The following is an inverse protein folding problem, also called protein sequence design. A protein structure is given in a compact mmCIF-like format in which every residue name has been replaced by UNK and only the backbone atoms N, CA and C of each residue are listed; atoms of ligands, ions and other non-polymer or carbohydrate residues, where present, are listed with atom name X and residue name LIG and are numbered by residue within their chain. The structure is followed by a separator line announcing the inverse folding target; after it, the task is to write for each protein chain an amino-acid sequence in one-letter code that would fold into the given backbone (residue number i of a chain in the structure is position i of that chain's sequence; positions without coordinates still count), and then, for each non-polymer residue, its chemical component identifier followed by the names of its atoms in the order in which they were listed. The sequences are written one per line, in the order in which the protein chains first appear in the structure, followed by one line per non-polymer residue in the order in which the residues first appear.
data_IF_596304056081
#
_entry.id   IF_596304056081
#
_cell.length_a   1.000
_cell.length_b   1.000
_cell.length_c   1.000
_cell.angle_alpha   90.00
_cell.angle_beta   90.00
_cell.angle_gamma   90.00
#
_symmetry.space_group_name_H-M   'P 1'
#
loop_
_entity.id
_entity.type
_entity.pdbx_description
1 polymer ?
#
# COMPACT_ATOMS: atom_id res chain seq x y z
N UNK A 1 -5.80 20.57 11.29
CA UNK A 1 -5.49 19.51 10.69
C UNK A 1 -4.41 20.09 9.54
N UNK A 2 -3.79 19.59 8.77
CA UNK A 2 -2.81 19.73 8.19
C UNK A 2 -3.84 20.68 6.47
N UNK A 3 -3.60 22.26 6.48
CA UNK A 3 -4.29 22.94 6.01
C UNK A 3 -3.45 23.01 4.29
N UNK A 4 -2.85 22.01 4.51
CA UNK A 4 -1.68 21.71 2.79
C UNK A 4 -1.63 20.31 2.65
N UNK A 5 -1.50 20.09 1.33
CA UNK A 5 -1.61 18.83 0.32
C UNK A 5 0.54 18.32 0.69
N UNK A 6 0.52 17.38 1.28
CA UNK A 6 1.69 16.67 1.82
C UNK A 6 2.63 16.45 0.54
N UNK A 7 4.14 16.52 0.78
CA UNK A 7 5.28 17.07 -0.18
C UNK A 7 5.37 16.00 -0.93
N UNK A 8 5.29 15.00 -0.89
CA UNK A 8 6.11 13.73 -1.62
C UNK A 8 4.92 13.48 -2.27
N UNK A 9 4.93 13.01 -3.69
CA UNK A 9 4.07 12.14 -4.69
C UNK A 9 4.10 10.75 -4.41
N UNK A 10 2.93 10.12 -4.46
CA UNK A 10 2.50 9.07 -4.53
C UNK A 10 3.59 8.32 -5.40
N UNK A 11 3.85 8.46 -6.51
CA UNK A 11 4.75 7.87 -7.83
C UNK A 11 6.23 7.84 -7.15
N UNK A 12 6.61 7.86 -6.30
CA UNK A 12 7.89 8.19 -5.48
C UNK A 12 7.84 6.81 -5.08
N UNK A 13 6.69 5.65 -4.87
CA UNK A 13 6.73 4.52 -4.15
C UNK A 13 7.48 3.41 -4.42
N UNK A 14 7.61 3.01 -6.06
CA UNK A 14 7.89 2.69 -7.04
C UNK A 14 9.58 2.32 -6.68
N UNK A 15 9.83 3.64 -6.88
CA UNK A 15 11.78 3.89 -6.93
C UNK A 15 11.70 3.32 -5.53
N UNK A 16 11.35 3.75 -4.37
CA UNK A 16 11.92 3.59 -3.35
C UNK A 16 11.99 2.21 -2.32
N UNK A 17 10.50 1.42 -3.04
CA UNK A 17 10.92 0.11 -2.79
C UNK A 17 11.65 -0.89 -3.36
N UNK A 18 12.22 -0.22 -5.08
CA UNK A 18 13.29 -1.13 -5.96
C UNK A 18 14.47 -0.23 -5.54
N UNK A 19 14.65 0.90 -4.95
CA UNK A 19 16.14 1.35 -4.39
C UNK A 19 16.40 0.72 -3.04
N UNK A 20 15.67 0.03 -2.36
CA UNK A 20 15.64 -0.29 -1.02
C UNK A 20 16.29 -2.28 -1.35
N UNK A 21 15.67 -2.81 -2.59
CA UNK A 21 16.14 -3.77 -3.23
C UNK A 21 17.21 -3.54 -4.19
N UNK A 22 18.21 -2.71 -4.66
CA UNK A 22 18.81 -2.68 -5.06
C UNK A 22 18.85 -3.00 -6.74
N UNK A 23 17.56 -2.68 -7.27
CA UNK A 23 16.87 -2.66 -8.53
C UNK A 23 16.88 -1.79 -9.30
N UNK A 24 17.52 -1.85 -10.83
CA UNK A 24 17.22 -0.76 -11.76
C UNK A 24 15.50 -1.02 -12.10
N UNK A 25 14.87 0.48 -11.83
CA UNK A 25 13.72 1.02 -12.76
C UNK A 25 14.12 1.24 -14.06
N UNK A 26 12.80 1.37 -15.09
CA UNK A 26 13.13 1.89 -16.13
C UNK A 26 13.21 3.56 -16.40
N UNK A 27 13.59 3.92 -17.35
CA UNK A 27 13.87 5.37 -17.33
C UNK A 27 12.58 6.91 -16.70
N UNK A 28 11.62 5.55 -17.52
CA UNK A 28 10.22 6.77 -17.05
C UNK A 28 9.33 6.92 -15.68
N UNK A 29 9.60 5.95 -14.97
CA UNK A 29 9.72 5.79 -13.67
C UNK A 29 10.64 6.85 -12.55
N UNK A 30 9.62 7.50 -12.08
CA UNK A 30 9.85 8.19 -10.89
C UNK A 30 11.00 7.85 -10.03
N UNK A 31 12.10 8.64 -9.52
CA UNK A 31 12.80 8.00 -8.52
C UNK A 31 12.77 8.00 -7.75
N UNK A 32 13.44 7.21 -6.55
CA UNK A 32 13.08 6.97 -5.28
C UNK A 32 13.56 8.94 -4.79
N UNK A 33 12.96 8.74 -3.23
CA UNK A 33 13.30 9.40 -1.73
C UNK A 33 14.73 9.20 -1.39
N UNK A 34 15.94 9.90 -1.71
CA UNK A 34 17.49 9.23 -1.30
C UNK A 34 17.45 9.29 -0.08
N UNK A 35 17.39 10.34 0.70
CA UNK A 35 17.57 10.15 2.42
C UNK A 35 16.51 9.05 2.88
N UNK A 36 14.88 8.58 2.29
CA UNK A 36 14.02 7.54 2.50
C UNK A 36 15.00 6.10 2.51
N UNK A 37 15.19 6.02 1.19
CA UNK A 37 16.01 4.62 0.89
C UNK A 37 17.27 4.18 1.54
N UNK A 38 17.76 5.57 1.81
CA UNK A 38 19.20 5.16 2.19
C UNK A 38 19.36 4.97 3.93
N UNK A 39 18.10 5.86 4.47
CA UNK A 39 18.16 5.48 5.68
C UNK A 39 17.41 4.03 5.96
N UNK A 40 16.58 3.54 5.11
CA UNK A 40 15.92 1.97 5.29
C UNK A 40 17.00 0.84 5.06
N UNK A 41 17.39 1.02 4.21
CA UNK A 41 19.01 0.41 3.83
C UNK A 41 19.98 0.43 5.20
N UNK A 42 20.61 1.23 5.89
CA UNK A 42 20.97 1.56 6.86
C UNK A 42 20.10 0.61 8.08
N UNK A 43 19.14 0.60 8.23
CA UNK A 43 17.89 -0.33 9.10
C UNK A 43 17.63 -1.39 8.51
N UNK A 44 18.06 -1.75 7.50
CA UNK A 44 17.99 -3.24 6.76
C UNK A 44 19.38 -3.74 7.17
N UNK A 45 20.65 -2.75 7.49
CA UNK A 45 22.26 -3.60 7.50
C UNK A 45 22.42 -3.95 6.46
N UNK A 46 21.40 -3.43 4.87
CA UNK A 46 21.77 -3.33 3.85
C UNK A 46 20.77 -3.59 3.06
N UNK A 47 20.62 -4.35 1.56
CA UNK A 47 19.61 -4.20 0.66
C UNK A 47 18.45 -5.18 1.14
N UNK A 48 17.40 -5.16 0.89
CA UNK A 48 15.65 -6.03 1.20
C UNK A 48 16.59 -7.11 -0.05
N UNK A 49 15.72 -8.31 0.49
CA UNK A 49 16.25 -9.82 -0.12
C UNK A 49 14.23 -10.22 -0.29
N UNK A 50 13.82 -9.44 0.86
CA UNK A 50 12.03 -9.75 0.83
C UNK A 50 11.76 -8.31 1.25
N UNK A 51 9.68 -8.06 0.81
CA UNK A 51 9.08 -7.48 0.83
C UNK A 51 7.85 -7.58 0.72
N UNK A 52 7.46 -6.66 2.18
CA UNK A 52 5.61 -7.14 2.20
C UNK A 52 5.03 -5.64 2.54
N UNK A 53 4.19 -5.54 0.94
CA UNK A 53 3.56 -4.62 1.02
C UNK A 53 2.06 -4.71 1.72
N UNK A 54 1.64 -3.77 2.54
CA UNK A 54 0.27 -3.95 3.02
C UNK A 54 -0.33 -2.45 2.60
N UNK A 55 -1.30 -2.84 1.80
CA UNK A 55 -1.78 -1.87 1.44
C UNK A 55 -3.45 -1.61 2.05
N UNK A 56 -3.90 -0.61 2.79
CA UNK A 56 -4.90 -0.21 3.48
C UNK A 56 -5.71 0.77 2.46
N UNK A 57 -7.18 0.43 1.83
CA UNK A 57 -7.75 1.06 1.01
C UNK A 57 -8.21 1.95 1.90
N UNK A 58 -7.86 3.60 1.22
CA UNK A 58 -8.37 5.19 2.07
C UNK A 58 -8.28 5.45 2.91
N UNK A 59 -7.43 4.70 3.40
CA UNK A 59 -6.61 5.61 5.06
C UNK A 59 -6.21 6.46 4.85
N UNK A 60 -7.52 7.91 5.05
CA UNK A 60 -6.31 9.41 5.30
C UNK A 60 -5.67 9.83 6.01
N UNK A 61 -4.99 10.56 5.76
CA UNK A 61 -3.74 11.41 6.50
C UNK A 61 -4.39 11.82 7.80
N UNK A 62 -5.90 12.30 7.47
CA UNK A 62 -6.77 13.12 8.63
C UNK A 62 -7.27 12.15 9.85
N UNK A 63 -7.09 10.54 8.97
CA UNK A 63 -7.94 9.24 10.35
C UNK A 63 -6.53 9.21 11.16
N UNK A 64 -5.39 9.39 10.60
CA UNK A 64 -4.18 8.80 11.40
C UNK A 64 -3.87 10.16 12.31
N UNK A 65 -4.17 11.45 12.27
CA UNK A 65 -4.11 12.44 12.83
C UNK A 65 -5.03 12.14 14.05
N UNK A 66 -6.11 11.72 13.69
CA UNK A 66 -6.89 11.87 14.68
C UNK A 66 -7.04 11.08 15.28
N UNK A 67 -6.68 9.73 15.21
CA UNK A 67 -7.42 8.62 15.55
C UNK A 67 -5.64 7.70 16.04
N UNK A 68 -4.86 8.55 16.16
CA UNK A 68 -3.29 7.89 16.62
C UNK A 68 -3.07 6.64 17.13
N UNK A 69 -4.16 5.97 17.97
CA UNK A 69 -3.75 5.44 19.04
C UNK A 69 -4.98 4.04 18.03
N UNK A 70 -5.20 4.02 17.01
CA UNK A 70 -5.89 2.78 16.37
C UNK A 70 -4.46 2.10 15.63
N UNK A 71 -3.49 3.33 15.33
CA UNK A 71 -2.05 2.24 14.79
C UNK A 71 -0.99 2.13 15.44
N UNK A 72 -1.25 1.63 16.48
CA UNK A 72 -0.52 1.47 17.77
C UNK A 72 -0.33 0.07 17.30
N UNK A 73 -0.55 -0.83 17.21
CA UNK A 73 -0.30 -1.98 16.30
C UNK A 73 1.13 -1.75 14.90
N UNK A 74 0.73 -0.63 14.10
CA UNK A 74 1.47 -0.24 13.07
C UNK A 74 3.02 0.22 13.72
N UNK A 75 3.01 0.97 14.63
CA UNK A 75 4.15 1.90 15.37
C UNK A 75 4.68 0.90 15.81
N UNK A 76 4.30 -0.61 16.30
CA UNK A 76 5.54 -1.52 16.76
C UNK A 76 6.52 -2.21 15.55
N UNK A 77 6.13 -1.77 14.73
CA UNK A 77 7.10 -2.68 13.63
C UNK A 77 7.34 -1.92 12.57
N UNK A 78 7.08 -0.86 12.48
CA UNK A 78 7.35 0.72 11.89
C UNK A 78 8.22 2.08 12.37
N UNK A 79 9.40 2.65 12.02
CA UNK A 79 10.15 3.15 12.57
C UNK A 79 10.27 4.89 11.70
N UNK A 80 9.10 4.63 11.02
CA UNK A 80 9.54 5.68 10.04
C UNK A 80 7.88 6.06 9.56
N UNK A 81 7.37 7.20 9.25
CA UNK A 81 5.57 7.25 8.89
C UNK A 81 6.23 8.77 8.35
N UNK A 82 5.71 8.75 6.73
CA UNK A 82 6.55 9.34 5.74
C UNK A 82 4.76 9.83 4.72
N UNK A 83 4.50 11.11 5.39
CA UNK A 83 3.53 12.11 4.74
C UNK A 83 3.43 11.72 2.65
N UNK A 84 2.44 11.34 2.09
CA UNK A 84 2.59 11.17 1.09
C UNK A 84 1.26 12.35 -0.02
N UNK A 85 1.23 12.70 -0.95
CA UNK A 85 0.27 12.75 -1.65
C UNK A 85 -0.18 11.76 -3.02
N UNK A 86 -1.28 11.93 -2.53
CA UNK A 86 -1.91 10.59 -3.54
C UNK A 86 -2.26 11.26 -5.10
N UNK A 87 -3.07 10.56 -5.74
CA UNK A 87 -3.15 10.87 -7.40
C UNK A 87 -4.48 11.96 -7.50
N UNK A 88 -4.23 12.85 -8.68
CA UNK A 88 -5.93 13.01 -9.14
C UNK A 88 -6.28 12.31 -10.26
N UNK A 89 -7.56 11.53 -10.30
CA UNK A 89 -8.20 11.07 -9.09
C UNK A 89 -8.14 10.20 -8.29
N UNK A 90 -8.52 10.85 -6.94
CA UNK A 90 -7.90 9.47 -5.92
C UNK A 90 -8.88 8.99 -5.73
N UNK A 91 -8.55 7.89 -6.34
CA UNK A 91 -9.23 6.56 -6.69
C UNK A 91 -8.20 5.27 -6.66
N UNK A 92 -8.48 4.52 -6.11
CA UNK A 92 -7.56 2.98 -5.80
C UNK A 92 -6.92 2.57 -7.17
N UNK A 93 -8.20 2.46 -8.99
CA UNK A 93 -7.04 1.93 -10.03
C UNK A 93 -6.10 3.00 -10.27
N UNK A 94 -6.20 4.22 -9.88
CA UNK A 94 -5.36 5.23 -10.48
C UNK A 94 -4.39 5.64 -9.44
N UNK A 95 -4.47 5.54 -8.21
CA UNK A 95 -3.28 5.63 -7.16
C UNK A 95 -2.45 4.07 -7.25
N UNK A 96 -2.99 2.82 -7.36
CA UNK A 96 -2.23 2.04 -7.05
C UNK A 96 -1.50 1.77 -8.45
N UNK A 97 -1.83 2.05 -9.97
CA UNK A 97 -1.40 2.15 -11.08
C UNK A 97 -0.17 3.44 -11.01
N UNK A 98 -0.42 4.20 -10.38
CA UNK A 98 0.46 5.45 -9.97
C UNK A 98 2.02 4.44 -9.01
N UNK A 99 1.18 4.11 -7.61
CA UNK A 99 2.51 3.59 -6.99
C UNK A 99 3.31 2.32 -7.54
N UNK A 100 2.66 1.73 -8.70
CA UNK A 100 3.29 0.41 -8.96
C UNK A 100 3.97 1.01 -10.34
N UNK A 101 3.93 2.12 -11.18
CA UNK A 101 4.55 2.31 -12.27
C UNK A 101 5.55 3.47 -12.07
N UNK A 102 5.33 4.44 -11.01
CA UNK A 102 5.78 5.69 -10.83
C UNK A 102 5.92 6.34 -11.66
N UNK A 103 4.71 6.45 -12.37
CA UNK A 103 4.19 7.22 -13.73
C UNK A 103 2.84 8.24 -13.27
N UNK A 104 2.81 9.30 -13.82
CA UNK A 104 1.30 10.41 -13.66
C UNK A 104 0.52 9.33 -14.12
N UNK A 105 -0.82 9.77 -14.12
CA UNK A 105 -2.14 9.18 -14.73
C UNK A 105 -2.25 9.48 -15.98
N UNK A 106 -1.70 10.43 -16.72
CA UNK A 106 -1.49 10.48 -18.04
C UNK A 106 -0.72 8.95 -18.66
N UNK A 107 0.56 9.14 -17.86
CA UNK A 107 1.66 8.21 -18.28
C UNK A 107 1.37 6.42 -18.38
N UNK A 108 0.43 6.18 -17.35
CA UNK A 108 -0.18 4.79 -17.22
C UNK A 108 -1.30 4.18 -17.79
N UNK A 109 -2.30 5.18 -18.10
CA UNK A 109 -3.25 5.39 -19.00
C UNK A 109 -4.43 5.25 -18.09
N UNK A 110 -4.38 5.17 -16.97
CA UNK A 110 -6.07 4.97 -15.62
C UNK A 110 -6.09 6.21 -15.19
N UNK A 111 -7.07 6.94 -15.82
CA UNK A 111 -7.31 8.53 -15.01
C UNK A 111 -8.43 8.41 -14.27
N UNK A 112 -9.13 7.52 -13.90
CA UNK A 112 -10.56 7.52 -13.73
C UNK A 112 -10.65 6.04 -12.97
N UNK A 113 -11.91 6.22 -12.37
CA UNK A 113 -11.97 4.10 -11.65
C UNK A 113 -13.09 3.97 -12.62
N UNK A 114 -11.86 3.07 -13.35
CA UNK A 114 -11.80 2.33 -14.16
C UNK A 114 -10.92 0.91 -13.97
N UNK A 115 -11.21 -0.39 -14.37
CA UNK A 115 -10.26 -1.68 -14.15
C UNK A 115 -9.61 -1.62 -15.15
N UNK A 116 -9.02 -1.41 -15.95
CA UNK A 116 -8.47 -1.97 -17.82
C UNK A 116 -7.31 -2.89 -16.48
N UNK A 117 -6.34 -3.79 -17.42
CA UNK A 117 -5.22 -3.93 -17.21
C UNK A 117 -4.79 -3.14 -17.53
N UNK A 118 -3.47 -3.21 -16.50
CA UNK A 118 -2.11 -1.93 -16.95
C UNK A 118 -1.27 -2.75 -18.03
N UNK A 119 -1.02 -1.97 -19.31
CA UNK A 119 -0.33 -2.28 -20.01
C UNK A 119 1.18 -2.06 -20.19
N UNK A 120 1.45 -0.82 -19.65
CA UNK A 120 2.64 -0.50 -19.01
C UNK A 120 3.69 -1.47 -18.03
N UNK A 121 4.87 -1.16 -18.42
CA UNK A 121 5.37 -1.62 -17.12
C UNK A 121 5.67 -1.61 -15.71
N UNK A 122 5.30 -2.35 -14.64
CA UNK A 122 5.21 -2.16 -13.56
C UNK A 122 6.84 -2.59 -12.45
N UNK A 123 6.45 -2.26 -11.19
CA UNK A 123 6.70 -2.98 -10.71
C UNK A 123 6.91 -4.34 -10.30
N UNK A 124 6.07 -5.06 -10.64
CA UNK A 124 5.84 -6.24 -10.50
C UNK A 124 6.67 -7.04 -11.51
N UNK A 125 6.28 -6.53 -13.06
CA UNK A 125 7.63 -6.87 -14.13
C UNK A 125 8.83 -6.69 -13.82
N UNK A 126 9.60 -5.62 -13.08
CA UNK A 126 10.66 -5.52 -12.51
C UNK A 126 11.43 -6.14 -12.06
N UNK A 127 10.11 -7.26 -10.68
CA UNK A 127 10.46 -8.01 -10.07
C UNK A 127 10.88 -9.38 -10.69
N UNK A 128 9.28 -9.49 -11.34
CA UNK A 128 9.74 -11.15 -12.45
C UNK A 128 10.83 -10.76 -13.45
N UNK A 129 11.25 -10.02 -14.10
CA UNK A 129 12.65 -10.15 -15.00
C UNK A 129 13.57 -10.15 -13.79
N UNK A 130 13.73 -9.99 -12.23
CA UNK A 130 14.87 -10.18 -11.78
C UNK A 130 14.63 -11.49 -10.68
N UNK A 131 13.83 -12.57 -11.73
CA UNK A 131 13.51 -13.95 -11.27
C UNK A 131 12.37 -13.62 -9.95
N UNK A 132 12.42 -12.96 -9.23
CA UNK A 132 11.55 -12.85 -8.12
C UNK A 132 10.31 -13.93 -7.86
N UNK A 133 10.12 -14.73 -7.05
CA UNK A 133 8.49 -15.06 -6.78
C UNK A 133 7.93 -14.33 -6.01
N UNK A 134 6.58 -14.03 -6.78
CA UNK A 134 5.74 -12.75 -6.27
C UNK A 134 4.31 -13.52 -5.88
N UNK A 135 3.40 -12.64 -4.76
CA UNK A 135 2.40 -13.17 -4.40
C UNK A 135 1.53 -11.49 -4.40
N UNK A 136 0.49 -11.43 -5.21
CA UNK A 136 -0.89 -10.70 -4.77
C UNK A 136 -1.79 -11.80 -3.69
N UNK A 137 -2.22 -10.78 -2.51
CA UNK A 137 -3.19 -11.33 -1.93
C UNK A 137 -3.88 -10.02 -1.80
N UNK A 138 -5.43 -10.41 -1.92
CA UNK A 138 -6.66 -9.12 -2.10
C UNK A 138 -7.62 -9.86 -1.87
N UNK A 139 -8.89 -9.01 -1.28
CA UNK A 139 -9.92 -9.11 -1.18
C UNK A 139 -10.71 -9.59 -2.92
N UNK A 140 -11.40 -10.33 -2.83
CA UNK A 140 -12.54 -11.12 -3.98
C UNK A 140 -13.01 -9.97 -4.52
N UNK A 141 -13.17 -9.91 -5.80
CA UNK A 141 -13.00 -8.70 -6.63
C UNK A 141 -12.35 -7.48 -6.65
N UNK A 142 -11.46 -7.70 -5.87
CA UNK A 142 -10.60 -5.95 -6.03
C UNK A 142 -10.13 -5.33 -6.82
N UNK A 143 -10.27 -4.24 -7.28
CA UNK A 143 -9.40 -3.68 -8.19
C UNK A 143 -8.06 -3.36 -8.51
N UNK A 144 -7.49 -3.85 -7.61
CA UNK A 144 -5.54 -4.06 -7.44
C UNK A 144 -5.89 -5.48 -7.90
N UNK A 145 -6.36 -6.42 -7.87
CA UNK A 145 -6.42 -7.91 -8.68
C UNK A 145 -6.32 -7.30 -10.36
N UNK A 146 -7.41 -6.93 -10.71
CA UNK A 146 -7.89 -6.79 -11.64
C UNK A 146 -7.24 -5.82 -12.57
N UNK A 147 -6.27 -4.87 -12.01
CA UNK A 147 -5.23 -4.05 -12.72
C UNK A 147 -3.99 -4.28 -13.27
N UNK A 148 -3.87 -5.43 -12.20
CA UNK A 148 -2.38 -6.59 -12.23
C UNK A 148 -2.53 -7.80 -12.53
N UNK A 149 -3.62 -7.83 -12.87
CA UNK A 149 -3.88 -9.11 -13.72
C UNK A 149 -3.50 -9.31 -14.84
N UNK A 150 -2.98 -10.96 -15.27
CA UNK A 150 -2.58 -12.00 -16.68
C UNK A 150 -0.70 -11.40 -16.63
N UNK A 151 -0.45 -11.02 -15.23
CA UNK A 151 1.05 -11.56 -15.20
C UNK A 151 1.13 -12.95 -14.78
N UNK A 152 2.53 -13.36 -15.01
CA UNK A 152 3.12 -14.48 -14.44
C UNK A 152 3.45 -14.21 -12.55
N UNK A 153 2.81 -14.37 -12.01
CA UNK A 153 2.97 -14.23 -10.57
C UNK A 153 1.62 -15.02 -9.84
N UNK A 154 1.58 -15.54 -8.58
CA UNK A 154 0.61 -15.94 -7.86
C UNK A 154 -0.33 -14.96 -7.26
N UNK A 155 -1.61 -15.37 -7.49
CA UNK A 155 -2.97 -14.56 -7.48
C UNK A 155 -3.48 -15.42 -6.07
N UNK A 156 -3.94 -14.68 -4.85
CA UNK A 156 -4.98 -15.55 -4.06
C UNK A 156 -5.93 -14.12 -3.54
N UNK A 157 -7.02 -14.70 -3.43
CA UNK A 157 -8.35 -14.12 -3.18
C UNK A 157 -8.92 -14.71 -2.04
N UNK A 158 -9.69 -13.26 -1.30
CA UNK A 158 -10.57 -13.91 0.04
C UNK A 158 -11.53 -12.94 0.10
N UNK A 159 -13.06 -12.89 0.72
CA UNK A 159 -13.90 -12.49 1.07
C UNK A 159 -13.50 -11.51 1.75
N UNK A 160 -12.89 -11.12 2.81
CA UNK A 160 -13.11 -9.97 3.54
C UNK A 160 -11.28 -9.67 3.97
N UNK A 161 -10.94 -8.52 4.70
CA UNK A 161 -9.74 -8.55 4.81
C UNK A 161 -8.90 -9.21 6.37
N UNK A 162 -9.84 -10.31 7.00
CA UNK A 162 -8.97 -11.33 7.86
C UNK A 162 -8.60 -12.28 7.05
N UNK A 163 -9.79 -12.95 5.73
CA UNK A 163 -9.02 -13.94 5.50
C UNK A 163 -8.15 -13.56 4.46
N UNK A 164 -7.65 -12.47 4.15
CA UNK A 164 -6.68 -11.97 3.13
C UNK A 164 -5.54 -11.93 4.23
N UNK A 165 -5.35 -11.88 5.62
CA UNK A 165 -4.50 -11.54 6.34
C UNK A 165 -4.25 -13.24 6.71
N UNK A 166 -5.05 -13.86 6.76
CA UNK A 166 -4.95 -15.46 6.89
C UNK A 166 -3.61 -15.96 5.65
N UNK A 167 -4.43 -15.66 4.81
CA UNK A 167 -3.55 -15.83 3.33
C UNK A 167 -1.87 -15.64 3.17
N UNK A 168 -1.85 -14.15 3.69
CA UNK A 168 -0.55 -13.70 3.60
C UNK A 168 0.34 -14.29 4.60
N UNK A 169 -0.20 -14.80 6.02
CA UNK A 169 0.33 -15.10 7.28
C UNK A 169 0.90 -16.88 6.89
N UNK A 170 -0.01 -17.37 6.27
CA UNK A 170 0.10 -19.11 5.60
C UNK A 170 1.68 -18.67 4.23
N UNK A 171 1.53 -17.58 3.30
CA UNK A 171 2.49 -17.46 2.38
C UNK A 171 3.90 -17.30 2.95
N UNK A 172 3.78 -16.08 4.54
CA UNK A 172 5.68 -16.07 4.99
C UNK A 172 5.68 -16.93 5.77
N UNK A 173 4.95 -17.93 6.27
CA UNK A 173 5.32 -19.40 6.77
C UNK A 173 5.86 -20.28 5.62
N UNK A 174 5.41 -20.51 4.89
CA UNK A 174 5.85 -21.32 3.44
C UNK A 174 7.55 -21.13 2.80
N UNK A 175 7.72 -19.50 3.11
CA UNK A 175 8.99 -18.87 3.28
C UNK A 175 9.53 -19.02 1.56
N UNK A 176 8.43 -19.10 0.96
CA UNK A 176 8.60 -19.23 -0.92
C UNK A 176 8.57 -18.22 -1.59
N UNK A 177 8.26 -16.80 -0.95
CA UNK A 177 7.72 -15.31 -1.52
C UNK A 177 8.88 -14.43 -1.30
N UNK A 178 9.39 -13.85 -2.38
CA UNK A 178 10.41 -12.82 -2.35
C UNK A 178 9.57 -11.63 -2.06
N UNK A 179 8.15 -11.47 -2.70
CA UNK A 179 7.26 -10.40 -2.55
C UNK A 179 6.04 -10.65 -2.40
N UNK A 180 5.52 -10.27 -1.14
CA UNK A 180 3.95 -10.18 -1.08
C UNK A 180 3.22 -8.97 -0.91
N UNK A 181 2.22 -8.99 -2.05
CA UNK A 181 1.19 -7.28 -1.82
C UNK A 181 0.12 -7.75 -1.91
N UNK A 182 -0.24 -7.24 -0.50
CA UNK A 182 -1.46 -7.38 0.01
C UNK A 182 -2.44 -6.26 0.03
N UNK A 183 -3.59 -6.17 -0.57
CA UNK A 183 -4.31 -5.20 -0.31
C UNK A 183 -6.10 -5.52 0.35
N UNK A 184 -6.42 -4.85 1.22
CA UNK A 184 -7.54 -4.79 1.75
C UNK A 184 -8.09 -3.46 1.65
N UNK A 185 -9.63 -3.72 1.79
CA UNK A 185 -10.67 -2.48 1.08
C UNK A 185 -12.03 -2.79 2.52
N UNK A 186 -11.78 -3.06 3.21
CA UNK A 186 -12.92 -3.05 4.97
C UNK A 186 -12.88 -1.72 5.33
N UNK A 187 -12.25 -0.77 5.35
CA UNK A 187 -12.46 0.76 6.04
C UNK A 187 -13.16 1.05 5.11
N UNK A 188 -12.63 1.56 3.36
CA UNK A 188 -13.24 1.58 2.33
C UNK A 188 -14.96 1.27 2.18
N UNK A 189 -15.33 0.10 2.31
CA UNK A 189 -16.53 -0.32 2.06
C UNK A 189 -17.00 0.20 3.65
N UNK A 190 -16.84 0.49 5.05
CA UNK A 190 -17.33 0.55 5.94
C UNK A 190 -17.44 2.28 5.98
N UNK A 191 -16.73 3.27 5.64
CA UNK A 191 -16.51 4.40 5.13
C UNK A 191 -17.70 4.89 4.29
N UNK A 192 -17.71 4.10 3.28
CA UNK A 192 -18.57 4.43 2.03
C UNK A 192 -20.19 4.49 2.72
N UNK A 193 -20.16 3.63 3.41
CA UNK A 193 -21.68 3.24 4.02
C UNK A 193 -21.76 3.89 4.95
N UNK A 194 -21.06 4.35 5.99
CA UNK A 194 -21.15 5.03 7.30
C UNK A 194 -20.65 5.80 7.74
N UNK A 195 -19.81 6.59 6.86
CA UNK A 195 -18.68 7.75 7.22
C UNK A 195 -17.50 7.41 7.27
N UNK A 196 -16.27 8.19 6.84
CA UNK A 196 -14.76 7.66 7.70
C UNK A 196 -14.84 7.93 8.74
N UNK A 197 -15.13 8.71 9.48
CA UNK A 197 -15.71 8.62 11.30
C UNK A 197 -16.28 8.09 11.83
N UNK A 198 -17.02 6.99 11.35
CA UNK A 198 -18.07 5.94 11.68
C UNK A 198 -17.05 4.81 12.99
N UNK A 199 -17.60 4.65 13.43
CA UNK A 199 -17.87 3.41 14.87
C UNK A 199 -17.48 2.04 13.50
N UNK A 200 -17.85 2.00 12.94
CA UNK A 200 -17.57 0.90 11.86
C UNK A 200 -16.35 1.00 11.09
N UNK A 201 -16.34 1.72 10.39
CA UNK A 201 -14.84 2.57 9.85
C UNK A 201 -13.50 2.17 10.55
N UNK A 202 -13.91 3.12 11.58
CA UNK A 202 -12.95 2.92 12.70
C UNK A 202 -12.23 1.95 13.20
N UNK A 203 -13.83 1.09 13.72
CA UNK A 203 -13.18 -0.50 13.80
C UNK A 203 -12.27 -1.25 12.72
N UNK A 204 -13.01 -1.23 11.36
CA UNK A 204 -11.96 -1.92 9.96
C UNK A 204 -10.46 -1.31 10.10
N UNK A 205 -10.38 -0.19 10.27
CA UNK A 205 -8.91 0.62 10.15
C UNK A 205 -8.47 -0.28 12.09
N UNK A 206 -8.72 -0.39 12.81
CA UNK A 206 -8.34 -1.24 14.16
C UNK A 206 -7.59 -2.81 13.60
N UNK A 207 -8.80 -3.59 13.22
CA UNK A 207 -8.83 -4.72 12.55
C UNK A 207 -7.58 -4.79 11.26
N UNK A 208 -7.03 -4.01 10.40
CA UNK A 208 -6.62 -3.73 9.71
C UNK A 208 -5.07 -3.90 10.13
N UNK A 209 -4.79 -2.78 11.51
CA UNK A 209 -3.74 -1.93 11.94
C UNK A 209 -2.94 -3.96 12.77
N UNK A 210 -4.48 -4.24 13.22
CA UNK A 210 -3.99 -5.75 14.05
C UNK A 210 -3.46 -6.88 13.06
N UNK A 211 -4.25 -6.86 11.78
CA UNK A 211 -3.73 -7.78 11.00
C UNK A 211 -1.99 -7.47 10.47
N UNK A 212 -1.84 -6.25 10.19
CA UNK A 212 -0.27 -6.00 9.98
C UNK A 212 0.24 -5.92 10.73
N UNK A 213 0.08 -5.87 12.03
CA UNK A 213 0.86 -6.63 13.77
C UNK A 213 1.18 -8.09 13.69
N UNK A 214 0.36 -8.83 13.10
CA UNK A 214 0.44 -10.42 12.81
C UNK A 214 1.28 -10.56 11.65
N UNK A 215 1.13 -10.26 10.81
CA UNK A 215 2.41 -10.33 9.44
C UNK A 215 3.68 -9.82 10.08
N UNK A 216 3.71 -8.84 10.58
CA UNK A 216 4.76 -8.14 10.87
C UNK A 216 5.65 -9.43 12.09
N UNK A 217 5.08 -9.80 12.68
CA UNK A 217 5.39 -10.60 14.23
C UNK A 217 5.53 -12.23 13.48
N UNK A 218 5.09 -12.75 12.48
CA UNK A 218 5.23 -13.82 11.42
C UNK A 218 6.46 -13.31 10.56
N UNK A 219 7.21 -12.46 10.00
CA UNK A 219 7.98 -12.17 9.55
C UNK A 219 9.48 -12.04 10.52
N UNK A 220 9.24 -11.73 11.60
CA UNK A 220 10.35 -11.52 12.84
C UNK A 220 10.50 -13.25 13.41
N UNK A 221 9.79 -14.09 12.95
CA UNK A 221 10.04 -15.30 13.56
C UNK A 221 10.62 -16.30 12.17
N UNK A 222 10.96 -15.77 11.36
CA UNK A 222 11.50 -15.65 9.99
C UNK A 222 12.71 -15.25 9.65
N UNK A 223 13.75 -14.87 10.80
CA UNK A 223 14.72 -13.89 10.81
C UNK A 223 15.98 -14.53 9.01
N UNK A 224 15.39 -15.32 8.28
CA UNK A 224 16.22 -15.88 7.26
C UNK A 224 16.97 -14.39 6.39
N UNK A 225 15.70 -13.42 5.93
CA UNK A 225 15.77 -12.68 5.43
C UNK A 225 15.53 -11.00 5.84
N UNK A 226 16.38 -10.10 4.92
CA UNK A 226 16.25 -8.63 4.89
C UNK A 226 14.92 -7.98 4.72
N UNK A 227 13.93 -8.09 5.44
CA UNK A 227 12.23 -7.78 4.82
C UNK A 227 11.83 -5.96 4.63
N UNK A 228 11.78 -5.82 4.03
CA UNK A 228 10.91 -4.32 4.24
C UNK A 228 9.80 -4.74 4.09
N UNK A 229 8.79 -3.65 4.68
CA UNK A 229 7.47 -4.19 5.72
C UNK A 229 6.80 -2.56 5.04
N UNK A 230 5.57 -2.48 4.58
CA UNK A 230 4.98 -1.20 4.43
C UNK A 230 3.79 -1.42 4.90
N UNK A 231 3.04 -0.82 5.34
CA UNK A 231 1.72 -0.05 5.56
C UNK A 231 1.40 0.84 4.92
N UNK A 232 1.00 1.04 3.85
CA UNK A 232 0.93 2.37 2.66
C UNK A 232 -0.72 2.43 2.03
N UNK A 233 -1.42 3.06 2.62
CA UNK A 233 -2.47 3.24 1.96
C UNK A 233 -2.71 4.57 0.45
N UNK A 234 -3.22 4.16 -0.13
CA UNK A 234 -3.47 4.67 -1.47
C UNK A 234 -4.11 5.67 -1.70
N UNK A 235 -4.92 5.95 -1.30
CA UNK A 235 -5.58 7.96 -0.91
C UNK A 235 -6.58 7.79 0.77
N UNK A 236 -7.21 8.90 0.72
CA UNK A 236 -7.89 9.27 1.74
C UNK A 236 -9.26 9.07 0.83
N UNK A 237 -10.40 9.73 2.22
CA UNK A 237 -11.82 9.61 2.30
C UNK A 237 -12.53 10.95 2.82
N UNK A 238 -13.52 11.40 2.23
CA UNK A 238 -14.05 12.68 2.96
C UNK A 238 -15.18 12.31 3.55
N UNK A 239 -15.89 12.87 4.16
CA UNK A 239 -17.57 12.53 4.61
C UNK A 239 -18.48 13.69 3.64
N UNK A 240 -19.29 13.12 3.74
CA UNK A 240 -20.58 13.71 2.79
C UNK A 240 -21.50 14.06 3.69
N UNK A 241 -22.49 15.60 2.95
CA UNK A 241 -24.03 15.17 3.45
C UNK A 241 -24.66 13.89 3.48
N UNK A 242 -25.19 13.72 4.94
CA UNK A 242 -25.92 12.15 4.99
C UNK A 242 -25.24 11.29 5.47
N UNK A 243 -23.88 11.78 5.76
CA UNK A 243 -23.06 10.81 7.04
C UNK A 243 -22.54 9.83 6.32
N UNK A 244 -22.27 9.66 4.82
CA UNK A 244 -21.44 8.51 3.98
C UNK A 244 -20.26 9.23 3.83
N UNK A 245 -19.24 8.28 3.53
CA UNK A 245 -18.27 8.77 2.35
C UNK A 245 -17.85 8.80 1.35
N UNK A 246 -16.96 9.52 0.72
CA UNK A 246 -16.26 9.56 -0.71
C UNK A 246 -15.35 10.28 -0.84
N UNK A 247 -14.76 9.64 -2.32
CA UNK A 247 -13.40 10.07 -2.21
C UNK A 247 -13.05 10.40 -4.02
N UNK A 248 -12.10 10.64 -4.76
CA UNK A 248 -11.84 10.76 -6.06
C UNK A 248 -11.44 12.13 -6.22
N UNK A 249 -11.42 13.18 -5.27
CA UNK A 249 -11.43 14.96 -5.19
C UNK A 249 -10.26 15.16 -5.41
N UNK A 250 -10.10 16.28 -5.10
CA UNK A 250 -9.04 17.16 -4.59
C UNK A 250 -8.99 17.59 -3.46
N UNK A 251 -9.95 17.23 -2.31
CA UNK A 251 -9.89 17.40 -1.10
C UNK A 251 -8.70 16.81 -0.46
N UNK A 252 -8.07 17.48 0.63
CA UNK A 252 -7.04 17.27 1.87
C UNK A 252 -7.02 15.78 2.03
N UNK A 253 -8.48 15.67 2.89
CA UNK A 253 -8.82 14.49 3.01
C UNK A 253 -8.82 12.83 2.15
N UNK A 254 -8.79 13.63 0.75
CA UNK A 254 -8.60 12.12 -0.19
C UNK A 254 -7.52 12.23 -0.68
N UNK A 255 -6.07 13.45 -0.60
CA UNK A 255 -5.27 13.50 -1.49
C UNK A 255 -4.27 13.00 -0.30
N UNK A 256 -4.43 13.72 1.21
CA UNK A 256 -3.26 13.36 2.02
C UNK A 256 -3.41 12.09 2.40
N UNK A 257 -2.09 11.12 2.58
CA UNK A 257 -1.64 10.02 3.18
C UNK A 257 -0.71 9.65 3.84
N UNK A 258 -0.65 8.78 4.40
CA UNK A 258 0.42 8.24 5.38
C UNK A 258 1.06 7.21 4.71
N UNK A 259 2.71 6.80 4.69
CA UNK A 259 3.29 5.58 4.14
C UNK A 259 4.38 5.48 6.05
N UNK A 260 4.13 4.15 6.40
CA UNK A 260 4.79 3.55 7.49
C UNK A 260 5.63 2.46 6.69
N UNK A 261 7.11 2.72 7.27
CA UNK A 261 8.09 1.80 6.92
C UNK A 261 8.58 1.25 7.70
N UNK A 262 8.63 0.05 7.86
CA UNK A 262 9.51 -0.97 8.87
C UNK A 262 10.84 -2.02 8.12
N UNK A 263 11.46 -2.26 8.88
CA UNK A 263 12.37 -3.62 8.22
C UNK A 263 12.46 -4.78 9.58
N UNK A 264 12.60 -5.34 9.19
CA UNK A 264 12.53 -6.69 10.24
C UNK A 264 13.66 -7.77 9.45
#
# INVERSE_FOLDING_TARGET
MADHYNLYSLKHFAGIVADCMNMELPEAFAPSIPWLSQLLKERLGGTADRVVLYHADAVGHHIWQKYTNLFAPVYQHTSLSVPFLSTVESVTPVAHATMYTGLDPEGHGIQTYVRPKLECETLFDVWLKAGKKIAIVAQDDSTFLHIFAGRNLDYFEAPNAVGVQEIALRLIESDEYDVISIHTFDYDNAAHAFGPESKQALNAVNLEAEGFHHIAEALKKNPGHRTLLTYSPDHGQHPVIGGTGQHGSKQIEDMNIVHFFGTV
#
